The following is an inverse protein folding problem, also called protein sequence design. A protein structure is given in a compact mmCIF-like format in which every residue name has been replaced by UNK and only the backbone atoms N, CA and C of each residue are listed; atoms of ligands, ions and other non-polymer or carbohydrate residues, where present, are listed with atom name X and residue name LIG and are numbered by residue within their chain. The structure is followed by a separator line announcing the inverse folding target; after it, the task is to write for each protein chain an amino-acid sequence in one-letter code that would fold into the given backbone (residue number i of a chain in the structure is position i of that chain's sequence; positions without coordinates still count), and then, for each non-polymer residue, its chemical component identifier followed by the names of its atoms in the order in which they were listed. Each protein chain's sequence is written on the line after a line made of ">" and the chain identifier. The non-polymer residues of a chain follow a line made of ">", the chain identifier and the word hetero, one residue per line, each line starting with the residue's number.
data_IF_616436445524
#
_entry.id   IF_616436445524
#
_cell.length_a   1.000
_cell.length_b   1.000
_cell.length_c   1.000
_cell.angle_alpha   90.00
_cell.angle_beta   90.00
_cell.angle_gamma   90.00
#
_symmetry.space_group_name_H-M   'P 1'
#
loop_
_entity.id
_entity.type
_entity.pdbx_description
1 polymer ?
#
# COMPACT_ATOMS: atom_id res chain seq x y z
N UNK A 1 -41.31 15.13 -20.54
CA UNK A 1 -42.16 14.78 -19.56
C UNK A 1 -41.36 14.16 -18.14
N UNK A 2 -42.34 14.99 -17.16
CA UNK A 2 -41.87 14.50 -15.46
C UNK A 2 -42.60 13.16 -15.60
N UNK A 3 -41.86 12.66 -14.81
CA UNK A 3 -42.49 11.07 -13.95
C UNK A 3 -43.65 11.04 -13.55
N UNK A 4 -43.91 12.16 -12.42
CA UNK A 4 -45.09 12.17 -11.57
C UNK A 4 -46.18 12.76 -12.95
N UNK A 5 -46.11 13.03 -13.97
CA UNK A 5 -46.66 13.55 -14.99
C UNK A 5 -47.17 11.89 -16.21
N UNK A 6 -46.15 10.74 -16.32
CA UNK A 6 -46.14 10.17 -17.05
C UNK A 6 -47.14 8.98 -15.93
N UNK A 7 -46.98 8.97 -14.85
CA UNK A 7 -47.80 7.85 -13.54
C UNK A 7 -49.25 8.63 -13.88
N UNK A 8 -49.47 9.47 -14.14
CA UNK A 8 -50.77 10.44 -14.14
C UNK A 8 -51.57 10.00 -15.69
N UNK A 9 -50.51 9.84 -16.65
CA UNK A 9 -51.20 9.30 -18.07
C UNK A 9 -51.90 8.18 -18.33
N UNK A 10 -50.31 7.21 -17.83
CA UNK A 10 -50.53 6.03 -17.46
C UNK A 10 -51.95 5.29 -16.38
N UNK A 11 -52.22 5.77 -15.71
CA UNK A 11 -53.33 5.76 -14.68
C UNK A 11 -52.05 4.69 -13.32
N UNK A 12 -51.30 4.54 -13.27
CA UNK A 12 -50.62 4.00 -12.45
C UNK A 12 -50.88 4.63 -10.78
N UNK A 13 -51.10 3.59 -9.99
CA UNK A 13 -50.84 3.31 -8.75
C UNK A 13 -49.64 3.71 -8.16
N UNK A 14 -49.58 4.16 -7.15
CA UNK A 14 -47.95 5.00 -6.83
C UNK A 14 -46.82 4.34 -6.50
N UNK A 15 -47.21 3.09 -6.20
CA UNK A 15 -46.42 1.70 -6.08
C UNK A 15 -46.98 0.38 -7.40
N UNK A 16 -46.02 0.39 -8.42
CA UNK A 16 -46.31 -0.36 -9.39
C UNK A 16 -45.16 -1.25 -9.78
N UNK A 17 -44.89 -2.64 -10.01
CA UNK A 17 -44.05 -3.54 -10.74
C UNK A 17 -44.14 -3.33 -12.00
N UNK A 18 -42.89 -3.90 -12.90
CA UNK A 18 -43.26 -4.05 -14.42
C UNK A 18 -44.34 -4.01 -15.10
N UNK A 19 -44.61 -5.47 -14.48
CA UNK A 19 -45.76 -6.10 -15.15
C UNK A 19 -47.24 -5.03 -15.03
N UNK A 20 -47.48 -4.15 -14.28
CA UNK A 20 -48.69 -3.52 -13.95
C UNK A 20 -48.34 -2.27 -14.83
N UNK A 21 -47.25 -1.70 -15.09
CA UNK A 21 -46.83 -0.92 -15.97
C UNK A 21 -47.09 -1.45 -17.65
N UNK A 22 -46.63 -2.23 -17.88
CA UNK A 22 -47.12 -3.16 -18.84
C UNK A 22 -48.25 -3.31 -19.47
N UNK A 23 -48.89 -3.68 -18.88
CA UNK A 23 -50.31 -3.83 -18.19
C UNK A 23 -51.27 -2.84 -18.49
N UNK A 24 -51.16 -1.34 -18.16
CA UNK A 24 -51.83 -0.18 -17.99
C UNK A 24 -51.53 0.35 -19.60
N UNK A 25 -50.35 0.79 -19.58
CA UNK A 25 -49.43 1.00 -21.38
C UNK A 25 -50.37 0.02 -22.29
N UNK A 26 -51.04 -1.09 -22.05
CA UNK A 26 -51.34 -1.85 -23.07
C UNK A 26 -52.89 -1.64 -23.28
N UNK A 27 -53.49 -1.36 -22.16
CA UNK A 27 -54.99 -1.06 -22.31
C UNK A 27 -55.24 0.08 -22.13
N UNK A 28 -54.31 1.14 -22.51
CA UNK A 28 -54.23 2.75 -23.00
C UNK A 28 -54.26 2.57 -24.37
N UNK A 29 -53.04 2.08 -24.65
CA UNK A 29 -52.57 2.03 -26.08
C UNK A 29 -53.40 1.41 -27.16
N UNK A 30 -54.23 0.58 -26.59
CA UNK A 30 -55.48 -0.24 -27.24
C UNK A 30 -57.00 0.68 -27.22
N UNK A 31 -57.11 1.21 -26.13
CA UNK A 31 -58.17 2.46 -25.95
C UNK A 31 -58.12 3.74 -27.05
N UNK A 32 -56.88 4.06 -27.59
CA UNK A 32 -56.46 5.49 -28.00
C UNK A 32 -55.62 5.02 -29.30
N UNK A 33 -55.87 3.65 -29.53
CA UNK A 33 -55.40 3.54 -31.06
C UNK A 33 -55.92 3.80 -31.92
N UNK A 34 -55.19 4.70 -32.69
CA UNK A 34 -55.49 5.19 -34.25
C UNK A 34 -56.22 4.53 -34.80
N UNK A 35 -55.93 3.19 -35.45
CA UNK A 35 -57.20 2.59 -36.08
C UNK A 35 -57.97 1.95 -35.79
N UNK A 36 -58.24 1.70 -34.15
CA UNK A 36 -59.85 1.47 -33.57
C UNK A 36 -60.37 2.58 -32.60
N UNK A 37 -59.87 4.25 -33.05
CA UNK A 37 -60.22 4.83 -32.18
C UNK A 37 -60.86 6.03 -33.19
N UNK A 38 -61.85 6.42 -33.61
CA UNK A 38 -61.88 7.11 -34.37
C UNK A 38 -62.15 9.14 -34.53
N UNK A 39 -61.87 9.28 -32.52
CA UNK A 39 -61.85 10.24 -32.21
C UNK A 39 -60.96 11.15 -32.75
N UNK A 40 -60.96 12.90 -33.05
CA UNK A 40 -60.36 13.22 -33.48
C UNK A 40 -59.06 13.68 -32.26
N UNK A 41 -59.11 13.34 -31.70
CA UNK A 41 -57.99 13.51 -30.26
C UNK A 41 -57.21 12.18 -29.90
N UNK A 42 -57.75 10.77 -30.59
CA UNK A 42 -56.77 10.13 -30.35
C UNK A 42 -55.06 9.28 -30.31
N UNK A 43 -54.93 10.40 -31.77
CA UNK A 43 -53.28 10.14 -32.12
C UNK A 43 -52.92 10.83 -31.49
N UNK A 44 -53.22 11.86 -30.86
CA UNK A 44 -51.88 12.66 -29.80
C UNK A 44 -51.88 11.77 -28.91
N UNK A 45 -53.40 11.38 -28.22
CA UNK A 45 -53.14 10.46 -26.65
C UNK A 45 -52.54 9.80 -26.60
N UNK A 46 -52.55 8.89 -27.84
CA UNK A 46 -51.78 7.81 -28.37
C UNK A 46 -50.17 8.08 -27.85
N UNK A 47 -49.56 9.05 -28.25
CA UNK A 47 -48.23 9.65 -28.69
C UNK A 47 -48.06 9.91 -27.08
N UNK A 48 -48.67 10.65 -26.28
CA UNK A 48 -48.35 11.46 -24.59
C UNK A 48 -48.15 9.90 -23.99
N UNK A 49 -49.01 8.79 -24.64
CA UNK A 49 -48.93 7.02 -23.39
C UNK A 49 -47.49 6.62 -23.88
N UNK A 50 -47.63 6.55 -25.56
CA UNK A 50 -46.11 6.27 -25.63
C UNK A 50 -44.95 6.54 -25.43
N UNK A 51 -45.08 7.92 -25.39
CA UNK A 51 -43.96 8.53 -24.47
C UNK A 51 -43.41 8.41 -23.07
N UNK A 52 -44.59 8.20 -22.13
CA UNK A 52 -44.69 8.66 -20.34
C UNK A 52 -44.75 6.15 -20.99
N UNK A 53 -44.70 5.63 -20.76
CA UNK A 53 -44.22 4.28 -21.37
C UNK A 53 -42.59 3.90 -21.37
N UNK A 54 -41.78 4.71 -22.48
CA UNK A 54 -40.79 4.92 -22.64
C UNK A 54 -40.21 5.37 -21.66
N UNK A 55 -40.03 6.74 -20.80
CA UNK A 55 -39.82 7.44 -19.83
C UNK A 55 -39.86 6.67 -18.55
N UNK A 56 -40.74 5.81 -18.14
CA UNK A 56 -41.19 4.67 -17.35
C UNK A 56 -40.05 3.64 -17.06
N UNK A 57 -40.21 2.87 -18.27
CA UNK A 57 -39.76 1.60 -18.84
C UNK A 57 -38.01 1.71 -18.99
N UNK A 58 -37.25 2.91 -19.15
CA UNK A 58 -35.92 3.11 -18.98
C UNK A 58 -35.36 3.39 -17.90
N UNK A 59 -36.42 3.48 -16.96
CA UNK A 59 -35.66 3.79 -15.51
C UNK A 59 -36.08 2.18 -14.93
N UNK A 60 -34.66 1.51 -15.07
CA UNK A 60 -34.47 0.29 -14.13
C UNK A 60 -35.21 0.89 -12.70
N UNK A 61 -35.80 -0.34 -11.65
CA UNK A 61 -36.16 0.24 -10.47
C UNK A 61 -35.00 -0.07 -9.77
N UNK A 62 -34.31 1.18 -9.56
CA UNK A 62 -33.24 0.92 -8.28
C UNK A 62 -34.33 1.54 -7.43
N UNK A 63 -34.47 0.45 -7.10
CA UNK A 63 -35.90 0.28 -5.71
C UNK A 63 -35.94 1.67 -5.03
N UNK A 64 -36.66 2.40 -4.83
CA UNK A 64 -36.87 3.98 -4.21
C UNK A 64 -36.21 3.46 -2.71
N UNK A 65 -36.80 2.52 -2.09
CA UNK A 65 -36.55 1.71 -1.14
C UNK A 65 -34.72 1.26 -0.86
N UNK A 66 -34.22 0.87 -2.19
CA UNK A 66 -32.73 0.59 -2.20
C UNK A 66 -31.79 1.82 -1.90
N UNK A 67 -32.65 2.87 -2.72
CA UNK A 67 -32.11 4.45 -3.44
C UNK A 67 -31.96 5.18 -1.68
N UNK A 68 -32.78 4.64 -0.83
CA UNK A 68 -33.27 5.48 0.65
C UNK A 68 -32.32 4.22 1.40
N UNK A 69 -32.57 3.24 1.65
CA UNK A 69 -31.21 2.39 2.22
C UNK A 69 -29.78 2.81 1.82
N UNK A 70 -29.83 3.17 0.88
CA UNK A 70 -28.38 3.49 0.34
C UNK A 70 -27.66 4.71 0.93
N UNK A 71 -29.21 5.56 0.94
CA UNK A 71 -28.39 6.93 1.07
C UNK A 71 -28.29 6.72 2.89
N UNK A 72 -29.38 6.46 3.62
CA UNK A 72 -29.32 6.26 5.07
C UNK A 72 -27.18 5.37 5.16
N UNK A 73 -27.59 3.86 4.71
CA UNK A 73 -26.21 3.55 5.10
C UNK A 73 -24.91 4.78 4.54
N UNK A 74 -24.78 5.39 3.65
CA UNK A 74 -23.94 6.17 3.34
C UNK A 74 -23.99 7.54 4.33
N UNK A 75 -24.82 8.04 5.23
CA UNK A 75 -24.84 8.85 6.39
C UNK A 75 -24.74 8.43 7.21
N UNK A 76 -24.79 7.23 7.55
CA UNK A 76 -24.23 6.24 8.91
C UNK A 76 -22.81 6.30 8.87
N UNK A 77 -22.46 6.02 7.88
CA UNK A 77 -21.28 5.69 7.64
C UNK A 77 -20.13 6.72 7.46
N UNK A 78 -20.87 8.01 7.16
CA UNK A 78 -20.23 9.28 7.18
C UNK A 78 -19.96 10.22 8.41
N UNK A 79 -21.09 9.41 9.44
CA UNK A 79 -20.96 10.18 10.62
C UNK A 79 -20.72 9.28 11.54
N UNK A 80 -20.41 7.98 11.52
CA UNK A 80 -19.94 6.89 12.62
C UNK A 80 -18.97 6.17 11.82
N UNK A 81 -19.10 5.76 10.45
CA UNK A 81 -18.50 5.01 10.08
C UNK A 81 -17.03 4.70 10.25
N UNK A 82 -15.96 5.53 10.18
CA UNK A 82 -14.72 5.59 10.65
C UNK A 82 -14.31 4.58 11.93
N UNK A 83 -15.12 5.24 13.29
CA UNK A 83 -14.58 4.07 14.19
C UNK A 83 -15.12 2.76 14.47
N UNK A 84 -16.39 2.71 13.36
CA UNK A 84 -16.93 0.79 13.27
C UNK A 84 -15.43 0.37 12.42
N UNK A 85 -15.33 0.89 11.03
CA UNK A 85 -14.20 0.63 10.45
C UNK A 85 -13.39 0.23 11.23
N UNK A 86 -12.56 0.83 11.76
CA UNK A 86 -11.27 0.87 12.75
C UNK A 86 -11.14 -0.35 13.84
N UNK A 87 -12.22 -1.09 13.71
CA UNK A 87 -12.26 -2.32 14.52
C UNK A 87 -12.40 -3.15 14.00
N UNK A 88 -13.05 -3.76 12.65
CA UNK A 88 -12.82 -4.22 11.78
C UNK A 88 -11.16 -4.68 11.33
N UNK A 89 -11.05 -6.30 10.81
CA UNK A 89 -9.46 -6.21 10.50
C UNK A 89 -8.90 -5.97 9.07
N UNK A 90 -8.09 -6.27 8.37
CA UNK A 90 -8.00 -5.35 7.24
C UNK A 90 -8.21 -6.16 6.40
N UNK A 91 -7.84 -7.20 6.43
CA UNK A 91 -8.38 -8.74 5.32
C UNK A 91 -9.92 -8.54 5.52
N UNK A 92 -10.51 -8.35 6.20
CA UNK A 92 -12.23 -8.28 6.29
C UNK A 92 -12.26 -7.02 5.49
N UNK A 93 -11.60 -5.72 5.44
CA UNK A 93 -11.69 -4.73 4.99
C UNK A 93 -11.44 -5.12 3.68
N UNK A 94 -10.60 -5.30 2.84
CA UNK A 94 -9.82 -5.67 1.70
C UNK A 94 -11.18 -7.02 0.99
N UNK A 95 -11.95 -7.19 1.79
CA UNK A 95 -12.97 -8.46 1.04
C UNK A 95 -14.13 -7.67 1.37
N UNK A 96 -14.69 -6.66 2.22
CA UNK A 96 -15.63 -6.10 1.95
C UNK A 96 -15.44 -4.78 0.95
N UNK A 97 -14.66 -4.74 0.38
CA UNK A 97 -14.01 -3.38 -0.32
C UNK A 97 -13.97 -3.66 -2.17
N UNK A 98 -13.83 -5.31 -2.05
CA UNK A 98 -13.57 -5.78 -3.25
C UNK A 98 -15.30 -6.63 -3.67
N UNK A 99 -16.57 -6.16 -3.09
CA UNK A 99 -17.27 -6.55 -2.82
C UNK A 99 -18.39 -5.34 -3.07
N UNK A 100 -17.95 -3.89 -3.02
CA UNK A 100 -18.52 -2.54 -3.16
C UNK A 100 -18.79 -2.71 -4.73
N UNK A 101 -19.90 -2.95 -5.47
CA UNK A 101 -19.96 -2.46 -6.84
C UNK A 101 -20.19 -0.82 -6.57
N UNK A 102 -19.91 -0.17 -7.74
CA UNK A 102 -19.90 1.35 -7.73
C UNK A 102 -21.11 1.64 -8.21
N UNK A 103 -22.43 1.88 -7.42
CA UNK A 103 -23.12 2.60 -8.05
C UNK A 103 -23.08 4.29 -7.44
N UNK A 104 -23.86 4.77 -8.14
CA UNK A 104 -23.77 6.43 -8.00
C UNK A 104 -24.05 6.67 -6.73
N UNK A 105 -22.71 7.67 -5.72
CA UNK A 105 -22.51 8.12 -4.85
C UNK A 105 -22.34 7.35 -3.40
N UNK A 106 -21.44 6.60 -3.78
CA UNK A 106 -20.94 5.38 -2.67
C UNK A 106 -19.23 6.13 -2.83
N UNK A 107 -18.61 7.08 -4.20
CA UNK A 107 -16.90 7.29 -3.99
C UNK A 107 -16.85 7.48 -2.64
N UNK A 108 -17.79 8.58 -1.84
CA UNK A 108 -16.68 8.84 -0.33
C UNK A 108 -16.57 7.57 0.52
N UNK A 109 -17.64 6.37 0.52
CA UNK A 109 -17.19 5.31 1.51
C UNK A 109 -16.29 4.65 0.84
N UNK A 110 -15.96 4.70 -0.60
CA UNK A 110 -14.83 3.16 -1.01
C UNK A 110 -13.37 4.54 -0.61
N UNK A 111 -13.75 5.80 -0.95
CA UNK A 111 -12.13 6.55 -0.71
C UNK A 111 -11.78 6.29 0.85
N UNK A 112 -12.90 6.41 1.98
CA UNK A 112 -12.88 5.98 2.94
C UNK A 112 -12.30 4.72 3.82
N UNK A 113 -13.07 3.80 3.06
CA UNK A 113 -12.58 2.33 3.21
C UNK A 113 -11.09 2.52 2.70
N UNK A 114 -10.61 2.68 1.72
CA UNK A 114 -9.47 2.67 1.33
C UNK A 114 -8.35 3.76 1.94
N UNK A 115 -9.02 4.85 2.46
CA UNK A 115 -8.06 5.46 3.05
C UNK A 115 -7.52 4.52 4.65
N UNK A 116 -8.62 4.00 5.27
CA UNK A 116 -8.44 3.06 6.85
C UNK A 116 -7.69 1.61 5.92
N UNK A 117 -8.04 1.40 4.56
CA UNK A 117 -7.58 0.04 4.85
C UNK A 117 -5.94 0.68 4.73
N UNK A 118 -5.17 1.60 3.43
CA UNK A 118 -3.70 1.76 3.82
C UNK A 118 -3.22 2.56 4.71
N UNK A 119 -3.92 2.74 5.76
CA UNK A 119 -3.27 3.38 7.16
C UNK A 119 -3.11 2.02 7.75
N UNK A 120 -4.08 0.95 7.98
CA UNK A 120 -3.60 -0.44 8.63
C UNK A 120 -3.51 -1.58 8.11
N UNK A 121 -2.60 -0.76 6.57
CA UNK A 121 -1.87 -1.26 6.14
C UNK A 121 -0.41 -1.28 6.56
N UNK A 122 -0.05 -0.30 6.98
CA UNK A 122 1.33 0.57 7.94
C UNK A 122 1.46 0.02 8.88
N UNK A 123 2.30 -1.27 8.10
CA UNK A 123 3.01 -1.59 9.44
C UNK A 123 4.20 -1.19 10.30
N UNK A 124 3.73 -1.32 11.37
CA UNK A 124 4.97 -0.50 12.78
C UNK A 124 6.24 -0.23 12.37
N UNK A 125 7.03 0.41 12.50
CA UNK A 125 8.36 0.55 12.27
C UNK A 125 9.31 0.76 13.17
N UNK A 126 10.20 0.34 13.81
CA UNK A 126 11.13 1.00 14.77
C UNK A 126 12.51 0.65 13.37
N UNK A 127 13.43 1.80 13.67
CA UNK A 127 14.44 2.35 13.58
C UNK A 127 15.39 2.06 14.81
N UNK A 128 16.54 1.10 13.86
CA UNK A 128 17.41 0.90 14.90
C UNK A 128 18.90 1.70 14.28
N UNK A 129 19.60 1.90 15.28
CA UNK A 129 20.93 3.01 15.05
C UNK A 129 22.42 2.14 14.90
N UNK A 130 22.99 1.08 15.31
CA UNK A 130 23.91 0.48 15.83
C UNK A 130 25.04 1.19 15.32
N UNK A 131 26.34 1.10 16.07
CA UNK A 131 27.92 1.32 15.49
C UNK A 131 27.96 0.69 14.28
N UNK A 132 29.18 1.23 13.92
CA UNK A 132 30.20 -0.20 13.16
C UNK A 132 30.31 -0.95 13.99
N UNK A 133 30.89 -0.77 15.36
CA UNK A 133 31.51 -1.92 16.35
C UNK A 133 30.02 -2.60 16.96
N UNK A 134 28.71 -2.41 16.51
CA UNK A 134 28.09 -3.13 16.55
C UNK A 134 27.98 -4.33 15.94
N UNK A 135 27.82 -3.44 14.39
CA UNK A 135 28.10 -5.05 13.77
C UNK A 135 29.07 -5.55 13.52
N UNK A 136 30.09 -5.38 13.65
CA UNK A 136 31.40 -5.96 13.78
C UNK A 136 31.78 -7.29 14.97
N UNK A 137 30.84 -7.10 15.77
CA UNK A 137 31.20 -7.55 16.71
C UNK A 137 29.50 -8.68 17.08
N UNK A 138 28.80 -8.64 16.20
CA UNK A 138 27.54 -9.33 15.81
C UNK A 138 26.77 -9.53 16.75
N UNK A 139 26.35 -8.14 18.03
CA UNK A 139 25.27 -7.78 18.61
C UNK A 139 24.22 -7.92 18.36
N UNK A 140 23.48 -8.95 18.66
CA UNK A 140 22.08 -9.25 18.78
C UNK A 140 21.03 -8.15 19.87
N UNK A 141 20.42 -7.36 18.97
CA UNK A 141 19.59 -6.46 19.96
C UNK A 141 18.40 -7.28 20.05
N UNK A 142 17.96 -7.19 21.76
CA UNK A 142 16.56 -7.82 22.09
C UNK A 142 15.47 -6.82 22.13
N UNK A 143 14.76 -6.98 21.63
CA UNK A 143 13.58 -5.93 21.26
C UNK A 143 12.16 -6.50 22.07
N UNK A 144 11.51 -5.58 23.11
CA UNK A 144 10.34 -6.26 23.51
C UNK A 144 8.95 -5.75 23.29
N UNK A 145 7.82 -6.56 22.55
CA UNK A 145 6.89 -6.33 22.33
C UNK A 145 6.06 -6.90 22.88
N UNK A 146 5.04 -6.22 23.51
CA UNK A 146 3.58 -6.60 24.02
C UNK A 146 4.45 -8.75 25.01
N UNK A 147 5.02 -8.66 25.55
CA UNK A 147 5.86 -8.95 26.62
C UNK A 147 6.64 -10.79 25.99
N UNK A 148 6.79 -10.62 24.39
CA UNK A 148 7.45 -10.87 23.59
C UNK A 148 8.90 -10.50 23.48
N UNK A 149 9.80 -11.25 23.58
CA UNK A 149 11.21 -11.27 23.05
C UNK A 149 11.37 -11.40 21.49
N UNK A 150 11.85 -10.21 21.00
CA UNK A 150 12.50 -10.43 19.27
C UNK A 150 13.99 -10.35 19.16
N UNK A 151 14.54 -11.26 18.74
CA UNK A 151 16.02 -11.27 18.43
C UNK A 151 16.37 -10.59 17.16
N UNK A 152 17.00 -9.43 17.22
CA UNK A 152 17.42 -8.46 16.28
C UNK A 152 18.88 -8.41 15.86
N UNK A 153 19.15 -9.35 14.78
CA UNK A 153 20.80 -8.84 14.55
C UNK A 153 20.72 -7.88 13.41
N UNK A 154 22.11 -7.15 14.63
CA UNK A 154 22.18 -5.45 13.96
C UNK A 154 22.77 -5.13 12.60
N UNK A 155 23.26 -6.44 11.93
CA UNK A 155 23.72 -6.46 10.71
C UNK A 155 22.74 -6.99 9.55
N UNK A 156 21.00 -6.89 9.79
CA UNK A 156 20.84 -7.25 8.62
C UNK A 156 19.81 -5.70 8.09
N UNK A 157 19.60 -5.30 7.46
CA UNK A 157 19.25 -3.76 6.89
C UNK A 157 17.84 -3.78 7.28
N UNK A 158 16.77 -4.99 6.70
CA UNK A 158 15.57 -5.08 6.79
C UNK A 158 14.87 -6.00 7.54
N UNK A 159 14.21 -6.13 8.84
CA UNK A 159 13.44 -7.16 8.79
C UNK A 159 12.01 -6.99 9.35
N UNK A 160 11.11 -8.45 8.86
CA UNK A 160 9.91 -8.47 9.07
C UNK A 160 9.71 -9.29 9.94
N UNK A 161 9.10 -8.72 11.02
CA UNK A 161 8.26 -9.31 12.74
C UNK A 161 6.76 -9.56 12.18
N UNK A 162 6.19 -10.62 12.67
CA UNK A 162 4.81 -11.01 13.27
C UNK A 162 4.66 -11.68 14.63
N UNK A 163 3.74 -10.67 15.08
CA UNK A 163 3.35 -10.40 16.46
C UNK A 163 2.63 -12.05 16.73
N UNK A 164 2.00 -12.62 17.56
CA UNK A 164 0.94 -14.15 17.97
C UNK A 164 0.19 -13.54 17.20
N UNK A 165 -0.25 -12.30 16.98
CA UNK A 165 -2.24 -11.77 16.94
C UNK A 165 -1.38 -11.80 15.04
N UNK A 166 -0.84 -12.46 14.48
CA UNK A 166 -0.31 -12.16 12.92
C UNK A 166 -0.60 -11.02 12.28
N UNK A 167 -0.48 -9.82 13.47
CA UNK A 167 -0.06 -7.99 13.57
C UNK A 167 2.12 -8.33 12.42
N UNK A 168 1.87 -7.68 11.59
CA UNK A 168 3.64 -7.61 11.10
C UNK A 168 4.13 -5.69 11.63
N UNK A 169 5.31 -5.85 11.60
CA UNK A 169 6.21 -5.08 12.23
C UNK A 169 7.53 -5.13 11.20
N UNK A 170 8.03 -4.02 10.94
CA UNK A 170 9.16 -3.99 10.13
C UNK A 170 10.41 -3.32 11.31
N UNK A 171 11.33 -3.68 11.81
CA UNK A 171 12.72 -3.67 12.14
C UNK A 171 14.01 -2.95 11.10
N UNK A 172 14.36 -1.92 11.04
CA UNK A 172 14.98 -1.44 10.25
C UNK A 172 16.77 -1.43 10.86
N UNK A 173 17.50 -1.37 10.35
CA UNK A 173 18.88 -1.00 10.90
C UNK A 173 19.35 0.05 10.05
N UNK A 174 20.10 1.21 10.61
CA UNK A 174 20.48 2.10 9.90
C UNK A 174 21.83 2.54 10.61
N UNK A 175 22.95 2.50 10.34
CA UNK A 175 24.35 2.30 11.27
C UNK A 175 24.38 3.15 10.99
N UNK A 176 25.43 3.74 12.33
CA UNK A 176 25.86 4.87 12.19
C UNK A 176 27.24 4.67 11.81
N UNK A 177 27.21 5.57 10.81
CA UNK A 177 28.81 5.27 10.14
C UNK A 177 29.79 6.77 9.91
N UNK A 178 30.84 6.44 10.13
CA UNK A 178 31.75 7.16 10.29
C UNK A 178 32.29 8.44 8.48
N UNK A 179 32.50 9.68 8.45
CA UNK A 179 32.88 9.89 6.78
C UNK A 179 33.63 9.03 6.09
N UNK A 180 33.24 8.44 4.99
CA UNK A 180 34.30 8.16 3.87
C UNK A 180 33.82 6.27 4.54
N UNK A 181 32.87 6.16 4.94
CA UNK A 181 32.45 4.52 5.35
C UNK A 181 31.16 4.21 4.16
N UNK A 182 31.06 3.42 3.74
CA UNK A 182 29.87 2.89 3.17
C UNK A 182 29.39 1.45 3.50
N UNK A 183 28.44 0.62 3.60
CA UNK A 183 28.29 -0.59 3.51
C UNK A 183 27.19 -0.86 2.31
N UNK A 184 27.89 -2.27 1.77
CA UNK A 184 26.94 -2.17 0.42
C UNK A 184 25.82 -3.41 1.01
N UNK A 185 25.00 -3.80 -0.04
CA UNK A 185 24.01 -4.62 0.05
C UNK A 185 24.37 -6.30 0.59
N UNK A 186 25.75 -6.35 -0.20
CA UNK A 186 26.24 -7.85 0.57
C UNK A 186 26.89 -7.72 1.68
N UNK A 187 26.56 -6.48 2.31
CA UNK A 187 27.48 -6.50 3.70
C UNK A 187 29.21 -6.30 3.89
N UNK A 188 29.82 -6.11 2.48
CA UNK A 188 31.06 -5.10 2.34
C UNK A 188 30.89 -3.67 2.81
N UNK A 189 32.00 -3.98 3.63
CA UNK A 189 32.35 -1.96 4.07
C UNK A 189 33.40 -1.33 2.72
N UNK A 190 33.13 -0.76 2.95
CA UNK A 190 33.70 0.73 1.48
C UNK A 190 34.01 1.36 2.47
N UNK A 191 35.76 1.85 2.16
CA UNK A 191 36.20 2.65 3.18
C UNK A 191 37.05 3.22 2.20
N UNK A 192 36.61 4.84 2.13
CA UNK A 192 37.40 5.71 1.44
C UNK A 192 38.31 6.71 1.76
N UNK A 193 39.13 6.52 1.36
CA UNK A 193 40.36 7.17 2.30
C UNK A 193 41.19 7.74 1.27
N UNK A 194 41.56 9.02 1.59
CA UNK A 194 42.86 10.45 0.58
C UNK A 194 43.81 10.10 1.19
N UNK A 195 45.01 9.74 0.66
CA UNK A 195 46.40 9.83 1.30
C UNK A 195 47.42 10.65 0.36
N UNK A 196 48.28 11.42 1.20
CA UNK A 196 49.35 11.90 0.27
C UNK A 196 50.39 10.97 0.28
N UNK A 197 51.55 10.79 -1.28
CA UNK A 197 51.85 9.96 -1.50
C UNK A 197 52.92 9.54 -0.88
N UNK A 198 53.68 10.65 -0.07
CA UNK A 198 54.66 10.82 0.87
C UNK A 198 54.49 10.48 1.82
N UNK A 199 53.75 10.00 2.63
CA UNK A 199 52.95 9.58 3.95
C UNK A 199 52.85 7.87 3.85
N UNK A 200 52.58 7.30 2.36
CA UNK A 200 52.32 5.95 1.97
C UNK A 200 54.13 5.54 1.91
N UNK A 201 54.60 6.37 1.20
CA UNK A 201 55.99 5.95 0.93
C UNK A 201 57.34 5.60 1.95
N UNK A 202 56.73 7.12 2.90
CA UNK A 202 58.04 6.68 4.35
C UNK A 202 57.84 5.11 5.39
N UNK A 203 56.35 4.67 5.64
CA UNK A 203 56.42 3.84 6.72
C UNK A 203 56.56 2.41 5.93
N UNK A 204 55.98 2.43 5.04
CA UNK A 204 55.86 0.83 4.16
C UNK A 204 54.60 0.02 4.22
N UNK A 205 53.92 0.85 5.77
CA UNK A 205 52.57 0.19 5.84
C UNK A 205 51.77 1.15 6.54
N UNK A 206 50.23 1.30 5.87
CA UNK A 206 49.73 1.89 5.91
C UNK A 206 48.61 1.34 7.17
N UNK A 207 48.32 1.92 8.03
CA UNK A 207 47.09 1.71 9.35
C UNK A 207 46.18 2.36 9.06
N UNK A 208 44.25 1.16 8.99
CA UNK A 208 43.18 1.67 8.78
C UNK A 208 42.36 1.23 9.89
N UNK A 209 41.53 2.52 10.54
CA UNK A 209 40.68 2.10 11.69
C UNK A 209 39.47 2.11 11.51
N UNK A 210 38.78 1.49 11.68
CA UNK A 210 37.24 1.08 11.09
C UNK A 210 36.46 0.66 12.83
N UNK A 211 35.92 1.55 13.48
CA UNK A 211 35.50 1.33 14.57
C UNK A 211 36.64 0.83 15.56
N UNK A 212 36.86 0.15 16.39
CA UNK A 212 37.79 0.16 17.06
C UNK A 212 38.53 -1.40 16.18
N UNK A 213 38.23 -1.81 15.37
CA UNK A 213 39.10 -2.58 14.41
C UNK A 213 40.40 -1.79 13.81
N UNK A 214 41.23 -2.38 14.27
CA UNK A 214 42.65 -2.13 13.18
C UNK A 214 43.38 -2.92 11.82
N UNK A 215 43.99 -2.51 10.92
CA UNK A 215 43.77 -3.35 9.56
C UNK A 215 45.15 -2.85 9.36
N UNK A 216 46.43 -3.48 9.28
CA UNK A 216 47.29 -2.61 8.94
C UNK A 216 47.68 -3.66 6.96
N UNK A 217 47.90 -2.46 6.09
CA UNK A 217 47.77 -2.54 4.83
C UNK A 217 49.54 -3.11 4.64
N UNK A 218 50.31 -3.65 3.92
CA UNK A 218 51.12 -3.82 3.51
C UNK A 218 51.72 -3.08 2.23
N UNK A 219 52.35 -2.01 2.19
CA UNK A 219 51.77 -0.95 0.86
C UNK A 219 53.36 -1.14 0.12
N UNK A 220 53.94 -2.40 0.27
CA UNK A 220 54.66 -2.90 -0.87
C UNK A 220 53.88 -3.78 -2.12
N UNK A 221 52.51 -4.48 -1.66
CA UNK A 221 51.47 -4.61 -2.36
C UNK A 221 50.85 -3.53 -3.16
N UNK A 222 50.73 -2.51 -3.24
CA UNK A 222 49.80 -0.94 -3.15
C UNK A 222 50.86 -0.73 -4.49
N UNK A 223 49.86 -0.06 -5.45
CA UNK A 223 50.90 0.12 -6.69
C UNK A 223 50.53 1.75 -6.72
N UNK A 224 51.54 2.70 -7.09
CA UNK A 224 51.46 4.02 -7.56
C UNK A 224 50.68 4.73 -8.30
N UNK A 225 49.60 4.52 -7.99
CA UNK A 225 48.27 4.90 -8.92
C UNK A 225 47.42 5.17 -7.91
N UNK A 226 46.91 6.83 -8.92
CA UNK A 226 46.28 7.83 -8.20
C UNK A 226 44.47 7.07 -7.60
N UNK A 227 44.28 6.19 -8.03
CA UNK A 227 43.48 5.85 -7.75
C UNK A 227 42.99 3.73 -7.41
N UNK A 228 43.27 3.47 -6.45
CA UNK A 228 43.59 1.69 -6.12
C UNK A 228 42.36 1.89 -5.03
N UNK A 229 41.86 -0.13 -5.43
CA UNK A 229 41.08 -0.91 -4.67
C UNK A 229 42.10 -1.82 -3.73
N UNK A 230 41.48 -1.93 -2.86
CA UNK A 230 42.55 -2.80 -1.29
C UNK A 230 41.39 -3.59 -1.33
N UNK A 231 41.37 -5.22 -1.22
CA UNK A 231 40.28 -6.06 -0.52
C UNK A 231 40.75 -6.87 0.49
N UNK A 232 40.52 -6.55 1.98
CA UNK A 232 40.40 -7.52 2.74
C UNK A 232 39.42 -8.71 2.82
N UNK A 233 39.76 -9.80 2.70
CA UNK A 233 38.53 -10.48 2.53
C UNK A 233 38.63 -11.39 3.36
N UNK A 234 37.14 -11.88 3.54
CA UNK A 234 36.52 -12.13 4.99
C UNK A 234 36.80 -11.39 6.39
N UNK A 235 36.86 -10.11 6.47
CA UNK A 235 37.01 -9.63 7.42
C UNK A 235 36.50 -8.69 7.98
N UNK A 236 35.50 -8.51 6.90
CA UNK A 236 33.68 -7.61 7.25
C UNK A 236 32.94 -8.22 8.08
N UNK A 237 31.68 -7.26 7.98
CA UNK A 237 30.72 -7.21 9.04
C UNK A 237 29.73 -9.18 8.57
N UNK A 238 29.27 -9.76 9.34
CA UNK A 238 28.45 -10.80 8.84
C UNK A 238 27.95 -10.46 7.46
N UNK A 239 27.58 -11.62 6.60
CA UNK A 239 26.60 -11.61 5.01
C UNK A 239 25.22 -11.70 5.38
N UNK A 240 24.69 -10.98 4.56
CA UNK A 240 22.56 -11.38 5.49
C UNK A 240 22.55 -12.83 4.99
N UNK A 241 22.04 -13.69 5.72
CA UNK A 241 21.78 -14.92 6.19
C UNK A 241 20.88 -15.54 6.65
N UNK A 242 20.17 -16.75 6.64
CA UNK A 242 19.42 -17.48 7.85
C UNK A 242 20.48 -17.47 9.18
N UNK A 243 19.87 -17.18 10.22
CA UNK A 243 20.56 -17.83 11.38
C UNK A 243 20.87 -18.90 11.48
N UNK A 244 20.38 -20.05 11.08
CA UNK A 244 20.52 -21.54 11.01
C UNK A 244 21.79 -21.44 10.43
N UNK A 245 22.77 -20.85 9.76
CA UNK A 245 23.62 -21.13 8.76
C UNK A 245 25.08 -20.69 9.35
N UNK A 246 26.14 -21.27 9.16
CA UNK A 246 27.58 -20.63 10.08
C UNK A 246 27.68 -19.24 8.86
N UNK A 247 28.12 -18.69 10.40
CA UNK A 247 28.26 -16.88 9.81
C UNK A 247 29.53 -16.98 8.95
N UNK A 248 29.26 -16.45 7.79
CA UNK A 248 30.28 -16.31 6.73
C UNK A 248 30.31 -13.99 6.72
N UNK A 249 31.85 -13.95 6.64
CA UNK A 249 32.20 -11.93 6.68
C UNK A 249 32.21 -12.20 5.13
N UNK A 250 31.66 -10.67 5.35
CA UNK A 250 31.38 -9.74 3.79
C UNK A 250 33.56 -9.32 3.78
N UNK A 251 33.36 -8.75 3.08
CA UNK A 251 35.04 -8.01 2.60
C UNK A 251 35.83 -6.30 2.93
N UNK A 252 36.23 -5.83 3.50
CA UNK A 252 36.90 -4.99 3.67
C UNK A 252 37.50 -4.21 2.39
N UNK A 253 36.72 -3.71 1.82
CA UNK A 253 36.99 -2.90 0.74
C UNK A 253 37.70 -1.55 0.58
N UNK A 254 38.87 -1.12 0.37
CA UNK A 254 39.57 0.36 0.68
C UNK A 254 39.90 0.65 -0.66
N UNK A 255 39.05 2.37 -0.66
CA UNK A 255 39.15 3.59 -1.55
C UNK A 255 40.61 3.91 -1.49
N UNK A 256 41.70 3.61 -2.07
CA UNK A 256 42.76 4.76 -1.60
C UNK A 256 42.39 5.45 -2.80
N UNK A 257 42.87 6.80 -2.93
CA UNK A 257 42.78 7.91 -3.61
C UNK A 257 44.42 8.60 -2.68
N UNK A 258 45.45 8.14 -3.99
CA UNK A 258 46.72 9.37 -3.62
C UNK A 258 46.55 10.62 -4.66
N UNK A 259 47.41 11.66 -3.70
CA UNK A 259 47.41 12.99 -3.94
C UNK A 259 48.93 13.26 -3.69
#
# INVERSE_FOLDING_TARGET
>A
MQISEAKKILELPDNYDAQTLKKQYHIKALKYHPDKNNDNGAKGKFQEINEAYQVLSMKKPHDETYMTLLEYVITVLSEKGESILEDIDVNTLKNIRQYIYKPPGVDAIITLLDAIIARKDIKPELILQPTLDDLFNQKIYKYMRNDIEYMVPLWHCDMIYTDPDGKEFVIRCKPILTPGIEIDKDNNIHYYVTKKINEVLSDGKMEIILGNNQYELDMGKVYIKKRQIYTIKNTGIPIIQSLLKPILLGHIIIHISLI
#
